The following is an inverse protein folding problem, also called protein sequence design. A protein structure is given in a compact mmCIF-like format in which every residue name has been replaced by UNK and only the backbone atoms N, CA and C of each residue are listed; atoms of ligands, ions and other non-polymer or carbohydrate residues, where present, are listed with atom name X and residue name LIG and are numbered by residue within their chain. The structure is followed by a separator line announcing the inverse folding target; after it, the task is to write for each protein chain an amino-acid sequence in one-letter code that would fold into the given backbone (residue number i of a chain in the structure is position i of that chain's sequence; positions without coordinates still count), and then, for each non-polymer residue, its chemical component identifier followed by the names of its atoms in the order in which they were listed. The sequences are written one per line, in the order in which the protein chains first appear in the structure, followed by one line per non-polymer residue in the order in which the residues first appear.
data_IF_623551697970
#
_entry.id   IF_623551697970
#
_cell.length_a   1.000
_cell.length_b   1.000
_cell.length_c   1.000
_cell.angle_alpha   90.00
_cell.angle_beta   90.00
_cell.angle_gamma   90.00
#
_symmetry.space_group_name_H-M   'P 1'
#
loop_
_entity.id
_entity.type
_entity.pdbx_description
1 polymer ?
#
# COMPACT_ATOMS: atom_id res chain seq x y z
N UNK A 1 23.17 32.60 -43.00
CA UNK A 1 24.57 32.13 -42.16
C UNK A 1 24.18 32.25 -40.98
N UNK A 2 23.94 33.22 -40.50
CA UNK A 2 23.42 33.23 -38.82
C UNK A 2 21.36 32.47 -38.64
N UNK A 3 20.82 32.47 -39.30
CA UNK A 3 19.66 31.70 -39.52
C UNK A 3 19.95 30.37 -39.90
N UNK A 4 20.71 30.03 -40.42
CA UNK A 4 20.79 28.28 -40.97
C UNK A 4 21.85 27.20 -39.59
N UNK A 5 22.18 28.08 -38.81
CA UNK A 5 22.81 27.44 -37.71
C UNK A 5 22.00 27.42 -37.06
N UNK A 6 20.99 28.42 -36.61
CA UNK A 6 20.22 28.02 -35.83
C UNK A 6 19.08 26.77 -35.83
N UNK A 7 18.84 26.08 -37.22
CA UNK A 7 17.78 25.65 -37.91
C UNK A 7 18.65 24.66 -37.90
N UNK A 8 20.06 24.60 -38.01
CA UNK A 8 20.89 23.03 -37.24
C UNK A 8 20.72 22.68 -35.67
N UNK A 9 21.07 23.40 -34.97
CA UNK A 9 20.57 23.68 -33.84
C UNK A 9 19.53 22.87 -33.11
N UNK A 10 18.40 23.70 -33.87
CA UNK A 10 16.82 23.61 -33.28
C UNK A 10 16.95 22.06 -33.56
N UNK A 11 17.33 21.43 -34.66
CA UNK A 11 17.01 20.22 -35.21
C UNK A 11 17.59 19.07 -34.47
N UNK A 12 18.53 19.45 -34.19
CA UNK A 12 19.66 18.65 -33.08
C UNK A 12 19.15 18.38 -32.22
N UNK A 13 18.34 19.32 -31.39
CA UNK A 13 17.55 19.39 -30.53
C UNK A 13 16.36 18.52 -29.92
N UNK A 14 15.46 18.75 -31.39
CA UNK A 14 14.30 17.91 -31.47
C UNK A 14 14.78 16.29 -31.20
N UNK A 15 16.09 15.93 -31.99
CA UNK A 15 16.17 14.53 -32.63
C UNK A 15 16.43 13.61 -31.07
N UNK A 16 17.68 15.02 -30.47
CA UNK A 16 17.89 13.79 -29.52
C UNK A 16 16.91 13.81 -27.98
N UNK A 17 16.04 14.90 -27.98
CA UNK A 17 14.35 14.32 -27.55
C UNK A 17 13.71 13.54 -27.81
N UNK A 18 13.73 13.45 -29.30
CA UNK A 18 13.43 12.27 -29.54
C UNK A 18 13.80 10.87 -29.07
N UNK A 19 14.99 10.74 -29.07
CA UNK A 19 15.99 9.54 -28.90
C UNK A 19 15.28 9.10 -27.24
N UNK A 20 15.49 9.90 -26.38
CA UNK A 20 15.50 9.77 -25.23
C UNK A 20 13.95 8.92 -25.43
N UNK A 21 12.91 9.99 -25.46
CA UNK A 21 11.70 9.17 -25.71
C UNK A 21 11.75 7.57 -26.52
N UNK A 22 12.39 6.88 -27.45
CA UNK A 22 12.46 5.63 -27.71
C UNK A 22 13.14 4.49 -26.70
N UNK A 23 14.14 5.13 -26.22
CA UNK A 23 14.61 4.85 -25.01
C UNK A 23 13.59 4.15 -23.93
N UNK A 24 12.85 4.66 -23.98
CA UNK A 24 11.89 4.74 -22.33
C UNK A 24 11.30 3.30 -22.54
N UNK A 25 10.90 3.05 -23.38
CA UNK A 25 10.51 1.51 -23.88
C UNK A 25 10.80 0.02 -23.34
N UNK A 26 12.31 0.43 -23.07
CA UNK A 26 12.74 -0.99 -22.15
C UNK A 26 12.15 -1.24 -20.88
N UNK A 27 10.87 -1.63 -20.84
CA UNK A 27 10.87 -1.87 -19.28
C UNK A 27 9.91 -1.00 -18.63
N UNK A 28 8.86 -1.02 -18.42
CA UNK A 28 8.09 0.07 -17.52
C UNK A 28 9.00 -0.22 -15.84
N UNK A 29 9.65 1.00 -15.47
CA UNK A 29 10.77 1.19 -14.76
C UNK A 29 9.32 1.39 -13.33
N UNK A 30 8.13 0.64 -12.56
CA UNK A 30 7.85 0.69 -11.95
C UNK A 30 8.79 1.18 -10.56
N UNK A 31 8.91 2.57 -9.86
CA UNK A 31 9.37 2.81 -8.60
C UNK A 31 8.35 2.81 -7.32
N UNK A 32 9.18 2.33 -6.83
CA UNK A 32 7.72 2.30 -5.65
C UNK A 32 7.80 3.73 -4.85
N UNK A 33 6.78 3.99 -4.46
CA UNK A 33 6.12 5.10 -4.13
C UNK A 33 6.19 5.01 -2.84
N UNK A 34 6.83 5.92 -1.77
CA UNK A 34 6.68 6.15 -0.25
C UNK A 34 5.82 6.91 -0.13
N UNK A 35 4.72 6.94 0.68
CA UNK A 35 3.56 7.61 1.41
C UNK A 35 3.80 7.62 2.92
N UNK A 36 4.91 7.00 3.19
CA UNK A 36 5.23 7.53 4.74
C UNK A 36 6.40 6.81 5.04
N UNK A 37 7.74 7.09 5.83
CA UNK A 37 8.72 6.17 6.36
C UNK A 37 8.81 6.17 8.02
N UNK A 38 9.71 5.36 8.38
CA UNK A 38 9.83 5.42 9.70
C UNK A 38 11.39 5.86 10.01
N UNK A 39 11.78 6.34 8.85
CA UNK A 39 13.20 6.63 8.97
C UNK A 39 13.19 8.27 8.94
N UNK A 40 13.93 9.31 9.92
CA UNK A 40 13.62 10.52 10.07
C UNK A 40 14.11 11.15 8.92
N UNK A 41 14.93 10.94 8.22
CA UNK A 41 15.92 11.87 7.01
C UNK A 41 15.08 11.32 5.97
N UNK A 42 14.49 9.80 6.01
CA UNK A 42 13.80 10.29 4.75
C UNK A 42 12.85 10.72 4.63
N UNK A 43 12.51 11.10 5.94
CA UNK A 43 10.55 11.73 6.34
C UNK A 43 11.12 13.60 5.91
N UNK A 44 11.95 13.35 6.17
CA UNK A 44 12.90 14.98 6.53
C UNK A 44 12.62 15.46 4.84
N UNK A 45 13.79 14.58 3.85
CA UNK A 45 13.99 14.51 2.84
C UNK A 45 12.64 14.44 1.45
N UNK A 46 12.14 14.04 1.80
CA UNK A 46 10.24 13.62 1.07
C UNK A 46 9.47 14.62 1.59
N UNK A 47 9.72 15.09 2.48
CA UNK A 47 8.34 15.66 3.10
C UNK A 47 7.68 14.76 3.66
N UNK A 48 7.80 14.05 4.06
CA UNK A 48 6.63 12.65 4.70
C UNK A 48 6.23 12.98 6.19
N UNK A 49 4.57 13.32 6.05
CA UNK A 49 4.16 13.29 7.51
C UNK A 49 3.91 11.67 8.75
N UNK A 50 3.99 11.90 9.49
CA UNK A 50 3.95 11.10 10.53
C UNK A 50 2.30 10.42 10.54
N UNK A 51 2.51 9.04 10.37
CA UNK A 51 0.97 8.38 10.14
C UNK A 51 -0.06 8.86 11.66
N UNK A 52 -0.64 9.30 11.07
CA UNK A 52 -2.26 9.65 12.19
C UNK A 52 -2.32 8.77 12.83
N UNK A 53 -3.02 9.61 14.19
CA UNK A 53 -2.96 8.57 15.53
C UNK A 53 -3.79 7.08 14.80
N UNK A 54 -3.55 5.90 15.43
CA UNK A 54 -3.80 4.69 15.55
C UNK A 54 -3.65 4.07 14.03
N UNK A 55 -2.50 5.14 13.48
CA UNK A 55 -1.89 4.19 11.92
C UNK A 55 -0.14 3.84 12.06
N UNK A 56 -0.06 2.88 11.60
CA UNK A 56 1.85 2.61 11.32
C UNK A 56 2.35 2.62 10.49
N UNK A 57 3.31 3.01 9.53
CA UNK A 57 4.11 2.84 8.59
C UNK A 57 4.52 1.59 8.11
N UNK A 58 3.89 0.93 7.35
CA UNK A 58 4.10 -0.19 6.91
C UNK A 58 4.35 -0.73 5.59
N UNK A 59 5.04 -1.79 5.41
CA UNK A 59 5.10 -1.99 3.70
C UNK A 59 4.06 -2.75 3.26
N UNK A 60 3.79 -2.20 1.74
CA UNK A 60 2.88 -2.60 1.10
C UNK A 60 3.30 -3.61 -0.27
N UNK A 61 4.26 -4.36 -0.12
CA UNK A 61 5.08 -4.97 -1.11
C UNK A 61 5.61 -4.11 -2.01
N UNK A 62 5.91 -2.86 -2.00
CA UNK A 62 6.58 -1.82 -3.24
C UNK A 62 7.21 -1.04 -2.61
N UNK A 63 6.33 -0.22 -1.29
CA UNK A 63 6.77 1.07 -0.76
C UNK A 63 6.04 0.81 0.17
N UNK A 64 5.75 1.91 1.19
CA UNK A 64 5.50 2.28 2.69
C UNK A 64 4.26 3.17 2.51
N UNK A 65 3.10 2.63 3.45
CA UNK A 65 1.90 3.49 3.77
C UNK A 65 1.49 2.96 5.22
N UNK A 66 0.68 4.41 5.88
CA UNK A 66 -0.36 4.14 7.13
C UNK A 66 -0.57 2.89 6.79
N UNK A 67 -0.57 1.90 7.56
CA UNK A 67 -1.84 1.13 7.85
C UNK A 67 -2.35 1.42 9.06
N UNK A 68 -3.47 0.65 9.35
CA UNK A 68 -3.28 0.85 10.75
C UNK A 68 -3.15 -0.14 11.74
N UNK A 69 -2.48 0.37 12.72
CA UNK A 69 -1.81 -0.59 14.17
C UNK A 69 -3.09 -1.47 14.52
N UNK A 70 -3.08 -2.68 13.84
CA UNK A 70 -3.74 -3.91 14.06
C UNK A 70 -4.10 -3.59 16.17
N UNK A 71 -4.86 -3.35 16.07
CA UNK A 71 -5.91 -3.47 17.44
C UNK A 71 -6.41 -5.03 17.33
N UNK A 72 -5.68 -5.63 17.48
CA UNK A 72 -6.14 -7.17 17.06
C UNK A 72 -5.83 -7.18 15.77
N UNK A 73 -4.41 -7.90 15.14
CA UNK A 73 -5.00 -9.41 14.41
C UNK A 73 -5.99 -10.10 14.19
N UNK A 74 -7.01 -9.32 13.80
CA UNK A 74 -7.86 -10.43 13.55
C UNK A 74 -6.77 -11.93 12.44
N UNK A 75 -6.69 -12.16 12.66
CA UNK A 75 -5.81 -13.85 12.18
C UNK A 75 -6.05 -13.68 10.62
N UNK A 76 -5.99 -14.05 9.65
CA UNK A 76 -6.09 -14.29 8.59
C UNK A 76 -7.08 -15.53 8.66
N UNK A 77 -8.01 -14.99 9.52
CA UNK A 77 -9.29 -16.56 9.57
C UNK A 77 -10.16 -16.72 8.47
N UNK A 78 -9.52 -17.98 8.25
CA UNK A 78 -9.71 -18.44 6.82
C UNK A 78 -11.28 -18.12 7.09
N UNK A 79 -12.09 -17.68 6.21
CA UNK A 79 -13.49 -17.58 6.08
C UNK A 79 -14.39 -18.60 6.28
N UNK A 80 -14.00 -19.67 6.24
CA UNK A 80 -14.72 -21.02 6.66
C UNK A 80 -15.55 -20.97 8.10
N UNK A 81 -16.71 -19.94 7.87
CA UNK A 81 -17.18 -20.51 8.69
C UNK A 81 -18.02 -21.75 8.91
N UNK A 82 -18.42 -22.61 9.69
CA UNK A 82 -18.80 -24.29 9.69
C UNK A 82 -20.20 -23.71 9.14
N UNK A 83 -20.94 -22.97 8.74
CA UNK A 83 -22.38 -23.10 7.95
C UNK A 83 -23.04 -23.47 8.85
N UNK A 84 -22.85 -23.23 10.14
CA UNK A 84 -24.21 -23.22 11.47
C UNK A 84 -24.51 -21.94 11.47
N UNK A 85 -25.79 -22.17 12.01
CA UNK A 85 -26.46 -20.89 12.26
C UNK A 85 -26.77 -21.11 14.31
N UNK A 86 -26.73 -19.89 14.57
CA UNK A 86 -26.10 -19.46 15.95
C UNK A 86 -27.35 -18.17 16.40
N UNK A 87 -28.09 -18.48 17.15
CA UNK A 87 -29.58 -17.56 17.73
C UNK A 87 -29.03 -16.23 18.30
N UNK A 88 -28.04 -16.58 19.03
CA UNK A 88 -27.04 -15.69 20.01
C UNK A 88 -25.76 -15.39 19.51
N UNK A 89 -25.54 -16.06 18.41
CA UNK A 89 -23.92 -15.08 17.69
C UNK A 89 -22.89 -16.33 18.57
N UNK A 90 -21.56 -16.45 17.46
CA UNK A 90 -20.66 -17.92 17.28
C UNK A 90 -19.80 -17.36 18.32
N UNK A 91 -19.48 -18.33 19.30
CA UNK A 91 -18.17 -17.82 20.44
C UNK A 91 -16.64 -17.82 20.00
N UNK A 92 -16.38 -16.58 19.96
CA UNK A 92 -14.90 -16.04 20.24
C UNK A 92 -13.83 -17.54 20.13
N UNK A 93 -13.11 -17.82 19.29
CA UNK A 93 -12.05 -18.47 19.87
C UNK A 93 -10.54 -17.89 20.14
N UNK A 94 -9.94 -18.46 21.00
CA UNK A 94 -8.98 -18.05 21.76
C UNK A 94 -7.57 -16.61 20.82
N UNK A 95 -8.01 -17.02 19.51
CA UNK A 95 -7.25 -16.09 18.47
C UNK A 95 -7.92 -15.03 18.11
N UNK A 96 -9.67 -14.70 18.23
CA UNK A 96 -10.22 -13.70 18.21
C UNK A 96 -11.32 -14.08 16.68
N UNK A 97 -10.49 -15.28 16.38
CA UNK A 97 -11.61 -16.02 14.58
C UNK A 97 -12.95 -15.75 15.78
N UNK A 98 -13.78 -16.48 14.88
CA UNK A 98 -15.10 -17.22 14.95
C UNK A 98 -15.07 -18.30 15.43
N UNK A 99 -14.97 -19.32 16.13
CA UNK A 99 -15.12 -20.71 16.65
C UNK A 99 -16.37 -21.17 16.04
N UNK A 100 -16.11 -22.63 15.85
CA UNK A 100 -17.63 -23.40 15.15
C UNK A 100 -18.22 -23.99 16.55
N UNK A 101 -18.57 -22.85 17.23
CA UNK A 101 -19.43 -23.03 18.72
C UNK A 101 -20.69 -21.84 18.58
N UNK A 102 -22.13 -22.10 19.60
CA UNK A 102 -22.58 -21.34 19.49
C UNK A 102 -22.39 -20.70 20.93
N UNK A 103 -22.97 -19.40 21.35
CA UNK A 103 -22.88 -18.83 22.59
C UNK A 103 -24.33 -19.50 23.25
N UNK A 104 -23.89 -20.12 24.41
CA UNK A 104 -25.64 -20.41 25.21
C UNK A 104 -26.57 -19.32 25.02
N UNK A 105 -27.93 -19.76 25.23
CA UNK A 105 -28.97 -18.72 25.24
C UNK A 105 -28.36 -17.85 26.79
N UNK A 106 -28.62 -16.73 26.64
CA UNK A 106 -28.69 -15.31 27.76
C UNK A 106 -29.05 -15.49 29.18
N UNK A 107 -30.45 -16.35 28.78
CA UNK A 107 -31.44 -16.32 29.64
C UNK A 107 -31.80 -17.93 30.29
N UNK A 108 -30.77 -18.99 29.87
CA UNK A 108 -30.66 -20.23 30.50
C UNK A 108 -29.26 -20.11 31.58
N UNK A 109 -28.81 -18.91 31.92
CA UNK A 109 -27.26 -18.92 32.56
C UNK A 109 -28.07 -18.38 34.48
#
# INVERSE_FOLDING_TARGET
MKSSIIVLFLSFFIASCAAVSLLGQIGLIGTCEEGCSNNLIIRAVRQLDECPAGFECRSNGCGHTCQPKLGKRIPACLLLACGIYCPFGMKPSTNGCPSCACNPDPFLI
#
